data_IF_967097389046
#
_entry.id   IF_967097389046
#
_cell.length_a   1.000
_cell.length_b   1.000
_cell.length_c   1.000
_cell.angle_alpha   90.00
_cell.angle_beta   90.00
_cell.angle_gamma   90.00
#
_symmetry.space_group_name_H-M   'P 1'
#
loop_
_entity.id
_entity.type
_entity.pdbx_description
1 polymer ?
#
# COMPACT_ATOMS: atom_id res chain seq x y z
N UNK A 1 -9.88 17.50 -6.69
CA UNK A 1 -9.49 18.02 -5.32
C UNK A 1 -8.14 18.18 -4.99
N UNK A 2 -7.58 18.83 -3.48
CA UNK A 2 -6.70 19.39 -2.96
C UNK A 2 -5.50 18.14 -3.02
N UNK A 3 -4.13 18.09 -3.87
CA UNK A 3 -2.79 17.26 -3.55
C UNK A 3 -3.03 16.85 -1.93
N UNK A 4 -2.97 15.45 -1.89
CA UNK A 4 -2.70 14.89 -0.55
C UNK A 4 -1.26 15.11 0.12
N UNK A 5 -0.56 15.76 0.38
CA UNK A 5 1.42 15.11 0.48
C UNK A 5 1.63 14.58 1.59
N UNK A 6 0.91 13.83 2.48
CA UNK A 6 1.22 13.12 2.94
C UNK A 6 0.22 11.68 3.56
N UNK A 7 0.60 10.60 4.18
CA UNK A 7 -0.30 9.76 4.54
C UNK A 7 -1.63 10.28 6.04
N UNK A 8 -1.13 11.25 6.75
CA UNK A 8 -1.82 11.86 7.57
C UNK A 8 -3.09 12.41 7.01
N UNK A 9 -2.48 13.23 6.00
CA UNK A 9 -3.86 14.06 5.41
C UNK A 9 -4.65 13.53 4.27
N UNK A 10 -3.94 12.39 3.70
CA UNK A 10 -5.04 10.95 3.28
C UNK A 10 -6.27 10.28 4.43
N UNK A 11 -5.42 10.27 5.24
CA UNK A 11 -5.94 9.67 6.45
C UNK A 11 -7.41 10.74 7.29
N UNK A 12 -6.85 11.83 7.33
CA UNK A 12 -8.16 13.09 7.70
C UNK A 12 -9.25 12.87 6.34
N UNK A 13 -8.71 13.01 5.41
CA UNK A 13 -9.63 13.13 4.07
C UNK A 13 -10.66 11.78 4.01
N UNK A 14 -9.78 10.43 4.39
CA UNK A 14 -11.05 9.50 4.30
C UNK A 14 -11.75 9.46 5.49
N UNK A 15 -11.14 9.99 6.93
CA UNK A 15 -12.73 10.21 7.40
C UNK A 15 -13.81 11.13 6.96
N UNK A 16 -13.16 12.36 6.26
CA UNK A 16 -13.96 13.19 5.90
C UNK A 16 -15.20 12.40 4.70
N UNK A 17 -14.56 11.40 3.92
CA UNK A 17 -15.51 11.02 2.97
C UNK A 17 -16.56 10.05 4.00
N UNK A 18 -15.82 9.19 4.86
CA UNK A 18 -16.72 7.88 5.26
C UNK A 18 -17.65 9.03 6.34
N UNK A 19 -17.45 9.73 7.26
CA UNK A 19 -18.38 10.94 7.86
C UNK A 19 -19.83 10.94 6.78
N UNK A 20 -19.21 12.20 5.81
CA UNK A 20 -19.62 12.22 4.64
C UNK A 20 -21.14 11.19 3.80
N UNK A 21 -20.57 9.89 3.73
CA UNK A 21 -21.35 8.63 3.08
C UNK A 21 -21.96 8.16 4.58
N UNK A 22 -21.34 8.86 5.78
CA UNK A 22 -22.63 7.79 7.02
C UNK A 22 -22.01 6.04 6.94
N UNK A 23 -20.77 5.83 6.53
CA UNK A 23 -20.25 4.68 6.87
C UNK A 23 -19.96 4.11 8.18
N UNK A 24 -19.91 2.85 8.52
CA UNK A 24 -20.24 2.63 9.85
C UNK A 24 -19.31 0.65 9.75
N UNK A 25 -18.77 0.29 10.84
CA UNK A 25 -18.46 -1.05 10.46
C UNK A 25 -17.48 -1.44 9.32
N UNK A 26 -16.63 -0.42 9.18
CA UNK A 26 -15.27 -0.73 8.10
C UNK A 26 -14.50 -1.60 7.98
N UNK A 27 -14.62 -2.49 7.08
CA UNK A 27 -13.71 -3.10 6.56
C UNK A 27 -12.60 -2.76 5.76
N UNK A 28 -11.09 -2.34 6.71
CA UNK A 28 -10.74 -1.52 5.38
C UNK A 28 -9.17 -2.45 4.76
N UNK A 29 -9.25 -2.70 3.64
CA UNK A 29 -7.89 -3.13 2.83
C UNK A 29 -7.43 -2.07 2.06
N UNK A 30 -6.30 -2.25 3.01
CA UNK A 30 -4.87 -1.43 2.18
C UNK A 30 -3.95 -2.63 1.23
N UNK A 31 -3.14 -1.62 0.21
CA UNK A 31 -2.18 -2.23 -0.57
C UNK A 31 -1.41 -1.43 -0.50
N UNK A 32 0.10 -1.93 -0.49
CA UNK A 32 1.37 -1.17 -0.24
C UNK A 32 1.40 0.06 0.58
N UNK A 33 1.46 1.65 -0.09
CA UNK A 33 0.99 3.20 0.29
C UNK A 33 -0.62 2.91 1.31
N UNK A 34 -1.33 1.99 0.72
CA UNK A 34 -2.89 1.80 1.36
C UNK A 34 -2.43 1.66 2.53
N UNK A 35 -1.59 0.55 2.72
CA UNK A 35 -1.16 -0.09 4.18
C UNK A 35 -1.40 1.45 5.25
N UNK A 36 0.12 1.78 4.55
CA UNK A 36 0.49 3.27 5.68
C UNK A 36 -1.15 4.02 5.91
N UNK A 37 -1.62 4.38 4.97
CA UNK A 37 -3.06 4.88 4.67
C UNK A 37 -4.16 4.98 6.14
N UNK A 38 -4.50 3.31 5.66
CA UNK A 38 -5.40 2.76 6.94
C UNK A 38 -4.60 2.34 8.17
N UNK A 39 -3.14 2.32 8.47
CA UNK A 39 -2.50 2.18 9.72
C UNK A 39 -2.81 3.32 10.52
N UNK A 40 -2.48 4.69 10.03
CA UNK A 40 -2.73 5.99 10.46
C UNK A 40 -4.56 6.39 10.19
N UNK A 41 -4.97 5.61 9.61
CA UNK A 41 -6.24 6.21 9.83
C UNK A 41 -6.68 5.66 11.05
N UNK A 42 -6.22 4.07 11.05
CA UNK A 42 -6.77 3.27 12.43
C UNK A 42 -6.23 4.16 13.76
N UNK A 43 -4.68 4.64 13.61
CA UNK A 43 -3.95 5.31 14.79
C UNK A 43 -5.32 6.56 14.93
N UNK A 44 -5.71 7.50 14.34
CA UNK A 44 -6.43 8.36 14.66
C UNK A 44 -7.78 7.83 15.09
N UNK A 45 -8.74 7.49 14.41
CA UNK A 45 -10.40 7.01 14.24
C UNK A 45 -10.57 5.58 14.22
N UNK A 46 -10.08 5.24 15.40
CA UNK A 46 -10.69 3.64 15.61
C UNK A 46 -11.47 2.85 15.63
N UNK A 47 -12.44 4.15 16.19
CA UNK A 47 -13.78 4.10 16.66
C UNK A 47 -14.89 3.26 15.61
N UNK A 48 -14.34 3.22 14.01
CA UNK A 48 -15.37 2.77 13.36
C UNK A 48 -14.80 1.34 12.69
N UNK A 49 -13.60 0.85 13.36
CA UNK A 49 -13.38 -0.09 12.29
C UNK A 49 -13.39 -1.51 13.06
N UNK A 50 -14.24 -2.22 12.29
CA UNK A 50 -14.54 -3.73 12.19
C UNK A 50 -13.50 -4.68 12.04
N UNK A 51 -12.68 -4.90 10.70
CA UNK A 51 -11.50 -5.32 10.73
C UNK A 51 -10.45 -4.55 9.37
N UNK A 52 -9.21 -4.80 9.55
CA UNK A 52 -8.51 -4.37 9.04
C UNK A 52 -7.66 -5.45 8.04
N UNK A 53 -6.98 -5.66 6.83
CA UNK A 53 -6.36 -5.74 5.65
C UNK A 53 -5.40 -5.51 5.36
N UNK A 54 -3.79 -5.80 5.42
CA UNK A 54 -2.70 -5.04 5.40
C UNK A 54 -2.38 -6.24 4.20
N UNK A 55 -2.09 -5.74 3.06
CA UNK A 55 -1.25 -6.17 1.55
C UNK A 55 -0.89 -5.71 1.31
N UNK A 56 0.86 -6.65 1.03
CA UNK A 56 1.93 -6.23 0.38
C UNK A 56 2.48 -4.54 1.02
N UNK A 57 2.51 -4.87 2.18
CA UNK A 57 2.89 -3.65 3.06
C UNK A 57 3.65 -3.54 4.65
N UNK A 58 4.22 -2.89 5.03
CA UNK A 58 4.48 -2.44 6.68
C UNK A 58 4.19 -1.12 6.82
N UNK A 59 4.64 -1.32 8.30
CA UNK A 59 4.55 -0.48 9.13
C UNK A 59 5.43 1.04 8.88
N UNK A 60 6.60 0.40 8.32
CA UNK A 60 7.68 1.70 7.48
C UNK A 60 7.76 1.07 6.20
N UNK A 61 7.87 2.35 5.04
CA UNK A 61 7.93 1.75 3.80
C UNK A 61 8.71 3.01 3.15
N UNK A 62 10.50 2.70 3.20
CA UNK A 62 11.15 3.55 3.21
C UNK A 62 11.26 3.66 1.31
N UNK A 63 11.70 4.87 0.51
CA UNK A 63 11.69 4.34 -1.02
C UNK A 63 13.35 4.81 -1.40
N UNK A 64 13.45 4.04 -2.43
CA UNK A 64 14.75 4.03 -2.65
C UNK A 64 14.77 5.92 -3.51
N UNK A 65 15.42 6.16 -3.08
CA UNK A 65 16.66 7.93 -3.19
C UNK A 65 15.97 8.03 -4.83
N UNK A 66 16.97 6.87 -5.26
CA UNK A 66 16.53 7.13 -7.38
C UNK A 66 15.43 6.75 -8.15
N UNK A 67 14.57 6.09 -6.82
CA UNK A 67 13.17 6.34 -7.87
C UNK A 67 12.16 7.81 -7.46
N UNK A 68 12.31 8.03 -6.16
CA UNK A 68 12.13 9.31 -5.87
C UNK A 68 12.56 10.53 -6.78
N UNK A 69 13.85 10.78 -7.39
CA UNK A 69 14.29 11.22 -7.45
C UNK A 69 13.96 11.63 -9.27
N UNK A 70 14.09 9.92 -9.99
CA UNK A 70 12.84 9.45 -11.45
C UNK A 70 11.67 10.49 -11.44
N UNK A 71 10.88 9.95 -10.48
CA UNK A 71 9.91 10.46 -10.14
C UNK A 71 9.38 11.90 -9.93
N UNK A 72 10.21 12.70 -9.53
CA UNK A 72 9.93 14.18 -9.23
C UNK A 72 10.77 14.83 -10.49
N UNK A 73 11.49 14.17 -11.28
CA UNK A 73 12.09 14.94 -12.55
C UNK A 73 10.37 14.39 -13.91
N UNK A 74 9.35 13.74 -13.28
CA UNK A 74 8.25 13.22 -14.34
C UNK A 74 8.72 12.01 -15.30
N UNK A 75 9.88 11.44 -15.07
CA UNK A 75 10.58 10.11 -15.80
C UNK A 75 9.89 8.86 -15.54
N UNK A 76 9.30 8.75 -17.34
CA UNK A 76 8.78 7.48 -17.00
C UNK A 76 8.84 6.29 -16.35
N UNK A 77 10.56 6.48 -16.26
CA UNK A 77 11.49 4.94 -16.01
C UNK A 77 11.17 4.96 -14.75
N UNK A 78 10.38 6.27 -13.92
CA UNK A 78 10.59 5.77 -12.28
C UNK A 78 9.60 4.17 -12.34
N UNK A 79 7.89 4.99 -12.87
CA UNK A 79 6.75 4.29 -13.21
C UNK A 79 7.50 2.79 -13.96
N UNK A 80 8.72 2.42 -14.70
CA UNK A 80 8.90 1.45 -15.67
C UNK A 80 9.53 0.36 -13.81
N UNK A 81 10.63 1.19 -13.22
CA UNK A 81 11.13 0.53 -12.26
C UNK A 81 10.67 -0.06 -11.31
N UNK A 82 8.83 1.05 -10.77
CA UNK A 82 8.66 -0.07 -10.02
C UNK A 82 7.69 -1.01 -10.42
N UNK A 83 6.98 -1.35 -11.58
CA UNK A 83 6.58 -2.13 -12.53
C UNK A 83 8.01 -3.49 -12.44
N UNK A 84 9.09 -3.54 -12.41
CA UNK A 84 10.24 -4.31 -12.80
C UNK A 84 10.39 -4.78 -10.91
N UNK A 85 10.29 -4.06 -10.10
CA UNK A 85 10.32 -4.45 -8.96
C UNK A 85 8.95 -4.48 -7.99
N UNK A 86 7.61 -4.84 -8.65
CA UNK A 86 6.56 -4.82 -8.39
C UNK A 86 5.98 -6.39 -8.60
N UNK A 87 6.70 -6.95 -10.12
CA UNK A 87 5.86 -8.12 -10.38
C UNK A 87 7.03 -8.76 -10.24
N UNK A 88 6.75 -10.15 -9.94
CA UNK A 88 7.58 -11.33 -10.25
C UNK A 88 7.33 -12.38 -11.61
N UNK A 89 8.44 -12.12 -12.62
CA UNK A 89 8.54 -12.65 -13.59
C UNK A 89 7.88 -11.87 -14.65
N UNK A 90 7.72 -12.55 -15.96
CA UNK A 90 7.52 -12.10 -17.20
C UNK A 90 5.99 -13.04 -17.29
N UNK A 91 5.19 -12.79 -17.01
CA UNK A 91 3.76 -13.58 -17.01
C UNK A 91 3.12 -12.58 -18.23
N UNK A 92 2.97 -13.53 -19.47
CA UNK A 92 2.15 -12.76 -20.28
C UNK A 92 1.01 -12.75 -19.73
N UNK A 93 0.17 -11.42 -19.23
CA UNK A 93 -1.47 -11.59 -19.17
C UNK A 93 -1.73 -11.31 -20.72
N UNK A 94 -3.22 -12.28 -20.24
CA UNK A 94 -4.11 -12.68 -21.61
C UNK A 94 -5.04 -11.32 -21.83
N UNK A 95 -4.45 -10.36 -22.64
CA UNK A 95 -5.26 -9.11 -22.60
C UNK A 95 -4.12 -7.78 -22.73
N UNK A 96 -2.78 -8.35 -22.51
CA UNK A 96 -1.46 -7.49 -21.91
C UNK A 96 -1.74 -6.78 -20.11
N UNK A 97 -0.91 -6.34 -19.87
CA UNK A 97 -0.40 -6.08 -18.80
C UNK A 97 -1.66 -5.38 -18.23
N UNK A 98 -2.48 -4.81 -17.40
CA UNK A 98 -2.75 -3.79 -16.65
C UNK A 98 -2.40 -2.97 -16.64
N UNK A 99 -1.44 -2.93 -15.78
CA UNK A 99 -0.17 -1.53 -15.45
C UNK A 99 0.36 -1.01 -16.64
N UNK A 100 0.80 -1.90 -17.75
CA UNK A 100 1.19 -0.89 -19.11
C UNK A 100 0.18 -0.10 -19.52
N UNK A 101 -1.18 -0.51 -19.56
CA UNK A 101 -1.94 0.32 -19.72
C UNK A 101 -2.29 1.73 -19.15
N UNK A 102 -1.93 1.57 -17.77
CA UNK A 102 -1.76 2.55 -16.37
C UNK A 102 -1.20 3.57 -17.09
N UNK A 103 0.08 3.16 -18.12
CA UNK A 103 1.03 3.94 -17.82
C UNK A 103 0.76 4.41 -19.23
N UNK A 104 0.44 3.98 -20.55
CA UNK A 104 -0.41 4.51 -21.89
C UNK A 104 -1.12 5.47 -21.71
N UNK A 105 -1.88 5.61 -20.44
CA UNK A 105 -2.77 6.42 -20.24
C UNK A 105 -2.51 8.02 -20.11
N UNK A 106 -2.52 9.18 -20.95
CA UNK A 106 -2.44 10.55 -21.45
C UNK A 106 -2.38 11.09 -19.78
N UNK A 107 -2.59 10.65 -18.58
CA UNK A 107 -2.22 11.22 -17.76
C UNK A 107 -1.37 11.64 -17.33
N UNK A 108 -0.48 12.79 -17.09
CA UNK A 108 0.99 12.77 -16.37
C UNK A 108 0.43 12.40 -14.85
N UNK A 109 1.00 11.02 -14.68
CA UNK A 109 1.35 10.63 -13.28
C UNK A 109 2.06 10.50 -12.58
N UNK A 110 3.32 11.51 -13.18
CA UNK A 110 4.47 11.54 -12.43
C UNK A 110 4.43 12.30 -11.15
N UNK A 111 3.79 13.28 -11.33
CA UNK A 111 4.17 14.56 -10.59
C UNK A 111 3.07 14.08 -9.31
N UNK A 112 1.91 13.27 -9.37
CA UNK A 112 1.10 12.49 -8.19
C UNK A 112 2.27 11.42 -7.31
N UNK A 113 2.78 10.22 -8.84
CA UNK A 113 3.73 9.69 -8.28
C UNK A 113 4.82 10.16 -7.07
N UNK A 114 5.56 11.10 -7.39
CA UNK A 114 6.33 11.77 -6.67
C UNK A 114 6.02 12.49 -5.49
N UNK A 115 4.95 12.65 -5.13
CA UNK A 115 4.21 13.01 -3.79
C UNK A 115 4.09 11.78 -3.31
N UNK A 116 3.15 10.57 -4.01
CA UNK A 116 3.19 9.23 -2.75
C UNK A 116 3.87 8.60 -2.30
N UNK A 117 5.18 8.83 -3.49
CA UNK A 117 6.66 8.23 -2.63
C UNK A 117 7.33 8.84 -2.00
N UNK A 118 7.50 10.52 -1.54
CA UNK A 118 7.44 11.41 -0.17
C UNK A 118 6.78 11.05 0.54
N UNK A 119 5.09 11.00 0.61
CA UNK A 119 4.33 10.44 1.14
C UNK A 119 4.60 9.27 2.09
N UNK A 120 5.06 7.84 1.32
CA UNK A 120 5.45 6.96 2.21
C UNK A 120 6.59 6.67 2.75
N UNK A 121 7.73 7.59 2.01
CA UNK A 121 9.27 7.96 2.66
C UNK A 121 8.68 8.58 4.06
N UNK A 122 8.70 9.56 3.58
CA UNK A 122 8.48 10.81 5.61
C UNK A 122 7.22 10.31 6.49
N UNK A 123 6.62 8.83 6.54
CA UNK A 123 5.90 8.22 7.20
C UNK A 123 6.68 8.07 7.96
N UNK A 124 6.44 8.68 9.48
CA UNK A 124 7.38 7.80 10.73
C UNK A 124 6.65 7.24 11.70
N UNK A 125 5.15 7.48 11.87
CA UNK A 125 4.01 6.89 12.92
C UNK A 125 4.08 5.48 13.26
N UNK A 126 4.30 4.99 12.43
CA UNK A 126 4.09 3.28 11.71
C UNK A 126 3.76 2.71 13.19
N UNK A 127 5.35 3.31 13.96
CA UNK A 127 5.69 1.79 15.04
C UNK A 127 4.74 2.38 16.20
N UNK A 128 4.03 3.46 16.21
CA UNK A 128 3.24 4.20 17.52
C UNK A 128 1.48 3.17 17.22
N UNK A 129 1.46 3.85 15.73
CA UNK A 129 0.31 3.13 14.80
C UNK A 129 -0.31 2.29 15.09
N UNK A 130 0.65 0.86 15.50
CA UNK A 130 0.71 -0.12 14.93
C UNK A 130 0.14 -0.74 16.58
N UNK A 131 0.74 -0.28 17.59
CA UNK A 131 0.17 -0.30 18.99
C UNK A 131 -1.87 0.43 19.45
N UNK A 132 -1.88 0.93 18.28
CA UNK A 132 -3.36 1.21 18.23
C UNK A 132 -4.23 0.38 17.55
N UNK A 133 -3.61 -0.72 16.92
CA UNK A 133 -5.15 -1.85 16.21
C UNK A 133 -5.28 -2.61 16.92
N UNK A 134 -6.85 -2.62 17.44
CA UNK A 134 -7.57 -3.27 17.93
C UNK A 134 -8.99 -3.73 17.23
N UNK A 135 -8.53 -4.13 16.35
CA UNK A 135 -9.76 -5.16 15.44
C UNK A 135 -8.67 -6.37 15.23
N UNK A 136 -9.94 -7.38 14.36
CA UNK A 136 -9.05 -8.28 14.23
C UNK A 136 -8.33 -8.58 12.38
N UNK A 137 -7.13 -8.43 12.27
CA UNK A 137 -6.70 -7.70 11.50
C UNK A 137 -5.78 -9.01 11.00
N UNK A 138 -5.73 -8.62 9.18
CA UNK A 138 -5.09 -9.87 8.12
C UNK A 138 -4.12 -9.68 7.75
N UNK A 139 -3.11 -10.15 7.73
CA UNK A 139 -1.65 -9.64 6.84
C UNK A 139 -1.45 -10.77 5.88
N UNK A 140 -1.38 -10.15 3.99
CA UNK A 140 -0.78 -10.89 3.03
C UNK A 140 0.71 -10.43 2.18
N UNK A 141 0.91 -11.40 2.62
CA UNK A 141 2.38 -11.12 1.77
C UNK A 141 2.64 -12.09 0.80
N UNK A 142 3.10 -11.13 -0.66
CA UNK A 142 4.06 -11.67 -1.76
C UNK A 142 5.75 -12.90 -1.19
N UNK A 143 5.54 -13.98 -1.18
CA UNK A 143 6.88 -14.32 -1.40
C UNK A 143 8.19 -13.96 -1.46
N UNK A 144 7.66 -12.90 -2.98
CA UNK A 144 8.73 -12.34 -3.99
C UNK A 144 8.94 -11.14 -3.73
N UNK A 145 8.42 -10.61 -2.96
CA UNK A 145 8.44 -9.25 -2.76
C UNK A 145 8.91 -8.29 -2.87
N UNK A 146 9.82 -7.66 -3.70
CA UNK A 146 11.00 -6.62 -3.65
C UNK A 146 10.72 -5.41 -3.56
N UNK A 147 9.70 -5.39 -3.48
CA UNK A 147 9.20 -3.56 -2.68
C UNK A 147 9.46 -3.18 -1.53
N UNK A 148 8.46 -4.55 -0.57
CA UNK A 148 8.32 -4.42 0.72
C UNK A 148 9.50 -5.75 1.64
N UNK A 149 9.88 -5.40 2.23
CA UNK A 149 11.11 -6.51 2.76
C UNK A 149 9.97 -7.37 3.98
N UNK A 150 10.06 -8.73 3.40
CA UNK A 150 8.95 -9.62 3.96
C UNK A 150 9.51 -9.58 5.84
N UNK A 151 10.90 -9.44 6.12
CA UNK A 151 11.06 -9.70 7.39
C UNK A 151 10.58 -8.46 8.22
N UNK A 152 10.72 -7.06 7.59
CA UNK A 152 10.02 -6.62 8.51
C UNK A 152 8.66 -6.07 8.89
N UNK A 153 7.89 -6.77 7.57
CA UNK A 153 6.45 -6.50 6.95
C UNK A 153 5.93 -7.98 8.16
N UNK A 154 6.65 -9.18 8.45
CA UNK A 154 6.32 -10.06 9.60
C UNK A 154 6.19 -9.55 10.79
N UNK A 155 7.51 -8.73 11.04
CA UNK A 155 7.74 -7.79 12.54
C UNK A 155 6.47 -7.55 12.77
N UNK A 156 6.36 -6.50 11.85
CA UNK A 156 4.87 -5.56 11.82
C UNK A 156 3.56 -6.13 12.18
N UNK A 157 3.39 -7.54 11.48
CA UNK A 157 1.93 -8.51 11.68
C UNK A 157 2.31 -9.16 13.03
N UNK A 158 3.23 -9.59 13.58
CA UNK A 158 3.67 -10.42 14.66
C UNK A 158 3.52 -9.34 15.70
N UNK A 159 3.84 -7.86 15.51
CA UNK A 159 3.30 -6.59 16.68
C UNK A 159 1.88 -6.74 17.15
N UNK A 160 1.01 -7.28 16.75
CA UNK A 160 -0.21 -7.26 16.35
C UNK A 160 -1.24 -7.75 17.00
N UNK A 161 -1.78 -7.59 18.49
CA UNK A 161 -2.13 -9.19 18.79
C UNK A 161 -3.38 -9.96 18.45
N UNK A 162 -4.06 -9.75 17.91
CA UNK A 162 -5.24 -10.21 17.02
C UNK A 162 -5.27 -10.30 15.39
N UNK A 163 -4.26 -10.78 15.11
CA UNK A 163 -3.89 -11.17 13.95
C UNK A 163 -3.64 -12.35 13.24
N UNK A 164 -3.41 -12.46 11.60
CA UNK A 164 -3.30 -13.15 11.23
C UNK A 164 -2.33 -13.52 9.86
N UNK A 165 -1.56 -13.95 9.29
CA UNK A 165 -0.85 -13.52 8.49
C UNK A 165 -0.91 -15.00 7.22
N UNK A 166 -1.16 -14.64 5.97
CA UNK A 166 -1.08 -15.08 4.93
C UNK A 166 0.48 -14.96 4.10
N UNK A 167 1.10 -16.03 3.22
CA UNK A 167 2.38 -15.70 2.76
C UNK A 167 2.03 -16.06 1.11
N UNK A 168 1.50 -15.65 0.18
CA UNK A 168 1.46 -15.89 -1.01
C UNK A 168 2.73 -16.57 -1.74
N UNK A 169 2.74 -17.93 -1.82
CA UNK A 169 4.09 -18.28 -2.46
C UNK A 169 4.33 -18.01 -4.28
N UNK A 170 5.47 -17.91 -4.54
CA UNK A 170 5.64 -17.25 -5.99
C UNK A 170 4.66 -16.37 -6.44
N UNK A 171 4.80 -14.95 -5.47
CA UNK A 171 3.95 -13.57 -5.97
C UNK A 171 4.92 -12.85 -5.40
N UNK A 172 5.29 -11.55 -6.27
CA UNK A 172 5.93 -10.67 -6.04
C UNK A 172 4.87 -9.64 -5.08
N UNK A 173 4.94 -8.33 -5.56
CA UNK A 173 4.23 -7.21 -4.77
C UNK A 173 2.65 -6.82 -5.44
N UNK A 174 2.41 -7.63 -6.39
CA UNK A 174 1.31 -7.31 -7.20
C UNK A 174 0.42 -8.53 -6.68
N UNK A 175 0.31 -9.13 -5.77
CA UNK A 175 -0.33 -10.59 -5.25
C UNK A 175 -1.93 -10.42 -5.96
N UNK A 176 -2.40 -9.64 -5.86
CA UNK A 176 -4.30 -9.19 -6.61
C UNK A 176 -3.94 -9.69 -7.65
N UNK A 177 -2.78 -9.42 -8.86
CA UNK A 177 -3.01 -9.38 -10.14
C UNK A 177 -2.19 -11.07 -10.25
N UNK A 178 -1.02 -11.11 -9.63
CA UNK A 178 -0.06 -12.27 -9.77
C UNK A 178 -1.02 -13.17 -9.48
N UNK A 179 -1.69 -13.22 -8.02
CA UNK A 179 -2.11 -14.69 -7.33
C UNK A 179 -3.80 -14.29 -6.81
N UNK A 180 -4.75 -14.14 -8.10
CA UNK A 180 -5.72 -13.38 -7.92
C UNK A 180 -7.06 -14.63 -7.65
N UNK A 181 -6.24 -15.88 -7.78
CA UNK A 181 -6.99 -16.85 -7.03
C UNK A 181 -6.90 -17.43 -5.84
N UNK A 182 -5.89 -17.02 -5.50
CA UNK A 182 -5.45 -17.44 -4.07
C UNK A 182 -5.48 -16.40 -3.22
N UNK A 183 -6.36 -15.01 -3.73
CA UNK A 183 -6.59 -14.00 -2.81
C UNK A 183 -8.29 -13.92 -3.07
N UNK A 184 -8.99 -14.63 -2.98
CA UNK A 184 -10.32 -15.07 -3.18
C UNK A 184 -10.86 -15.97 -2.03
#
# INVERSE_FOLDING_TARGET
GPCLESIENIADWLEEVFNKLKLKNLILVGHSQGCLEILEYINRYKDKIEKAVFVGGSNKMPVHPDLIKLAQNGDSEAVKLMMKWGYEGSKKFIGGNPVEKIIQSPRDISEILAIDLNACNNYINGEEASKNINCPTMFIFGELDKMVNLEHAKNFANSVKDSCTHVIHGSGHMIMIEKAFEMR
#
